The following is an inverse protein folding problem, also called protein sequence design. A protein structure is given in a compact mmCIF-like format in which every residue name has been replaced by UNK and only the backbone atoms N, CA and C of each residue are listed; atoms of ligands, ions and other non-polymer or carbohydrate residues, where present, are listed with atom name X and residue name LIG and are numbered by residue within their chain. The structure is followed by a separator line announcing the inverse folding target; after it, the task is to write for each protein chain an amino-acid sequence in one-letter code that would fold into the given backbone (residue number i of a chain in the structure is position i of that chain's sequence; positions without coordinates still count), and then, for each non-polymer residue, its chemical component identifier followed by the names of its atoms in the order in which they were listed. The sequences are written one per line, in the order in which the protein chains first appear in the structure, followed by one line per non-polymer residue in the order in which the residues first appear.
data_IF_078451346966
#
_entry.id   IF_078451346966
#
_cell.length_a   1.000
_cell.length_b   1.000
_cell.length_c   1.000
_cell.angle_alpha   90.00
_cell.angle_beta   90.00
_cell.angle_gamma   90.00
#
_symmetry.space_group_name_H-M   'P 1'
#
loop_
_entity.id
_entity.type
_entity.pdbx_description
1 polymer ?
#
# COMPACT_ATOMS: atom_id res chain seq x y z
N UNK A 1 70.83 31.62 38.72
CA UNK A 1 70.49 31.12 37.28
C UNK A 1 69.52 29.90 37.31
N UNK A 2 68.33 30.24 37.40
CA UNK A 2 67.00 29.29 36.68
C UNK A 2 66.58 29.17 35.53
N UNK A 3 66.17 28.06 34.86
CA UNK A 3 66.47 27.84 33.89
C UNK A 3 64.82 27.32 33.90
N UNK A 4 63.75 28.70 33.42
CA UNK A 4 62.35 28.14 32.94
C UNK A 4 61.94 26.78 31.57
N UNK A 5 61.91 25.84 32.59
CA UNK A 5 61.40 25.17 31.59
C UNK A 5 60.24 24.94 31.05
N UNK A 6 59.62 25.66 30.07
CA UNK A 6 58.45 25.92 29.18
C UNK A 6 57.96 24.37 28.60
N UNK A 7 56.93 24.44 29.83
CA UNK A 7 55.55 23.41 29.39
C UNK A 7 55.42 23.67 27.97
N UNK A 8 55.31 23.34 26.86
CA UNK A 8 54.87 23.53 25.20
C UNK A 8 53.84 21.74 25.72
N UNK A 9 52.58 22.02 25.83
CA UNK A 9 51.75 21.04 26.00
C UNK A 9 50.98 21.10 24.79
N UNK A 10 51.04 19.94 24.04
CA UNK A 10 50.89 19.70 22.65
C UNK A 10 48.80 19.79 22.25
N UNK A 11 49.07 21.04 22.35
CA UNK A 11 47.18 21.62 21.49
C UNK A 11 46.64 20.56 20.36
N UNK A 12 47.90 20.17 18.88
CA UNK A 12 47.78 19.37 18.49
C UNK A 12 47.20 17.82 18.89
N UNK A 13 47.68 17.38 19.37
CA UNK A 13 46.69 16.28 20.04
C UNK A 13 45.45 16.05 20.18
N UNK A 14 45.44 17.08 20.99
CA UNK A 14 43.62 17.51 21.31
C UNK A 14 42.93 18.07 20.40
N UNK A 15 42.98 18.73 19.62
CA UNK A 15 42.73 18.79 18.20
C UNK A 15 42.16 17.72 17.29
N UNK A 16 43.38 16.45 16.97
CA UNK A 16 43.46 15.49 16.34
C UNK A 16 42.18 14.35 17.31
N UNK A 17 42.32 14.43 18.28
CA UNK A 17 41.06 13.61 19.03
C UNK A 17 39.96 13.90 18.74
N UNK A 18 39.35 15.13 18.91
CA UNK A 18 38.21 16.19 18.88
C UNK A 18 37.80 15.93 16.95
N UNK A 19 38.77 16.03 15.95
CA UNK A 19 38.54 15.25 14.94
C UNK A 19 38.21 13.80 14.35
N UNK A 20 38.36 13.38 15.34
CA UNK A 20 38.01 11.48 15.10
C UNK A 20 37.14 11.33 15.96
N UNK A 21 36.25 12.58 16.84
CA UNK A 21 34.84 11.92 17.14
C UNK A 21 34.37 12.63 16.64
N UNK A 22 33.79 13.53 15.64
CA UNK A 22 33.42 14.05 14.93
C UNK A 22 32.46 12.46 14.19
N UNK A 23 31.65 12.36 15.05
CA UNK A 23 30.20 11.42 14.66
C UNK A 23 30.09 10.95 13.73
N UNK A 24 30.44 9.80 13.42
CA UNK A 24 29.57 9.54 12.15
C UNK A 24 27.70 9.49 12.17
N UNK A 25 27.18 10.61 12.17
CA UNK A 25 26.21 11.14 12.46
C UNK A 25 25.20 10.70 11.24
N UNK A 26 24.33 10.01 11.68
CA UNK A 26 22.67 9.64 10.76
C UNK A 26 22.98 10.22 9.54
N UNK A 27 23.05 10.50 8.16
CA UNK A 27 22.78 11.45 7.21
C UNK A 27 21.14 10.76 6.51
N UNK A 28 20.91 9.80 6.48
CA UNK A 28 19.32 9.89 6.47
C UNK A 28 18.50 10.11 6.58
N UNK A 29 17.46 10.71 5.79
CA UNK A 29 16.32 11.42 6.51
C UNK A 29 15.43 10.58 5.94
N UNK A 30 14.10 10.18 7.02
CA UNK A 30 13.02 9.42 6.86
C UNK A 30 11.55 10.91 6.27
N UNK A 31 11.45 10.94 5.35
CA UNK A 31 10.50 11.86 5.20
C UNK A 31 8.69 11.27 4.90
N UNK A 32 7.94 11.65 5.88
CA UNK A 32 6.68 10.92 5.98
C UNK A 32 6.03 11.90 6.62
N UNK A 33 4.62 11.58 6.92
CA UNK A 33 3.89 12.53 7.37
C UNK A 33 3.62 11.88 8.99
N UNK A 34 3.37 13.03 9.86
CA UNK A 34 2.99 12.93 11.56
C UNK A 34 1.86 12.33 11.72
N UNK A 35 0.67 12.69 10.41
CA UNK A 35 -0.71 12.76 10.74
C UNK A 35 -1.02 11.75 9.61
N UNK A 36 -2.19 10.54 9.70
CA UNK A 36 -2.89 10.29 9.03
C UNK A 36 -3.93 10.33 8.85
N UNK A 37 -4.83 9.90 8.32
CA UNK A 37 -6.71 9.53 8.08
C UNK A 37 -6.69 7.96 8.18
N UNK A 38 -8.09 7.73 8.97
CA UNK A 38 -8.06 5.99 8.38
C UNK A 38 -8.47 6.02 7.66
N UNK A 39 -8.05 5.15 6.42
CA UNK A 39 -8.10 4.72 4.99
C UNK A 39 -7.23 5.49 4.01
N UNK A 40 -6.83 6.50 4.28
CA UNK A 40 -5.70 7.33 3.56
C UNK A 40 -4.76 6.44 3.46
N UNK A 41 -3.86 6.26 1.98
CA UNK A 41 -2.85 6.25 1.74
C UNK A 41 -1.87 7.59 2.10
N UNK A 42 -0.56 7.27 2.14
CA UNK A 42 0.70 8.57 2.21
C UNK A 42 1.94 7.70 1.97
N UNK A 43 2.69 8.02 1.18
CA UNK A 43 3.90 8.04 0.70
C UNK A 43 5.34 8.22 1.75
N UNK A 44 6.30 7.40 2.50
CA UNK A 44 7.16 7.29 3.49
C UNK A 44 8.18 7.20 2.13
N UNK A 45 9.59 8.25 2.76
CA UNK A 45 10.59 7.64 1.57
C UNK A 45 12.19 7.87 2.86
N UNK A 46 13.13 6.90 2.56
CA UNK A 46 14.47 7.10 3.76
C UNK A 46 14.92 7.69 2.04
N UNK A 47 15.70 8.65 2.55
CA UNK A 47 16.61 9.62 1.26
C UNK A 47 18.28 9.53 2.21
N UNK A 48 19.46 9.12 1.28
CA UNK A 48 20.46 9.45 2.02
C UNK A 48 21.54 10.02 0.97
N UNK A 49 22.51 10.93 0.88
CA UNK A 49 23.64 11.22 0.34
C UNK A 49 24.41 10.15 0.01
N UNK A 50 24.72 9.12 0.85
CA UNK A 50 25.50 7.75 1.02
C UNK A 50 24.66 6.38 0.56
N UNK A 51 25.86 5.74 0.20
CA UNK A 51 25.18 4.49 0.17
C UNK A 51 24.35 3.72 1.09
N UNK A 52 22.98 3.24 0.79
CA UNK A 52 22.25 2.61 1.81
C UNK A 52 22.10 1.14 1.55
N UNK A 53 21.53 -0.01 2.02
CA UNK A 53 21.41 -1.27 1.94
C UNK A 53 20.79 -1.59 2.91
N UNK A 54 19.76 -2.86 2.96
CA UNK A 54 19.46 -3.36 3.59
C UNK A 54 18.24 -2.62 4.25
N UNK A 55 17.34 -1.81 3.46
CA UNK A 55 16.78 -1.43 4.29
C UNK A 55 15.24 -1.80 4.21
N UNK A 56 14.60 -2.03 5.04
CA UNK A 56 13.04 -2.44 5.84
C UNK A 56 12.55 -1.38 7.00
N UNK A 57 11.01 -1.81 6.47
CA UNK A 57 10.30 -0.68 7.24
C UNK A 57 9.10 -1.90 7.50
N UNK A 58 8.95 -1.53 8.62
CA UNK A 58 7.64 -1.98 9.50
C UNK A 58 6.60 -0.98 9.90
N UNK A 59 5.44 -0.94 9.44
CA UNK A 59 4.33 -0.63 9.45
C UNK A 59 3.11 -1.54 10.15
N UNK A 60 2.21 -0.99 11.56
CA UNK A 60 1.16 -1.96 11.87
C UNK A 60 2.27 -2.89 12.01
N UNK A 61 0.91 -4.29 11.78
CA UNK A 61 1.83 -5.97 12.13
C UNK A 61 2.09 -6.10 10.59
N UNK A 62 3.00 -4.61 9.63
CA UNK A 62 3.93 -5.99 8.61
C UNK A 62 5.10 -5.19 8.24
N UNK A 63 6.08 -5.70 7.81
CA UNK A 63 7.20 -5.83 7.64
C UNK A 63 7.92 -6.18 6.41
N UNK A 64 8.46 -5.02 5.65
CA UNK A 64 9.12 -5.72 4.28
C UNK A 64 10.23 -5.15 4.07
N UNK A 65 11.23 -5.39 2.90
CA UNK A 65 12.68 -4.97 2.75
C UNK A 65 11.88 -4.22 1.28
N UNK A 66 12.68 -2.75 1.27
CA UNK A 66 12.31 -1.65 0.26
C UNK A 66 13.69 -1.95 -1.07
N UNK A 67 13.16 -2.48 -1.96
CA UNK A 67 14.34 -1.62 -3.19
C UNK A 67 14.70 -0.05 -3.00
N UNK A 68 16.42 -0.46 -2.79
CA UNK A 68 17.05 1.18 -3.02
C UNK A 68 16.91 1.51 -4.65
N UNK A 69 16.84 2.77 -4.66
CA UNK A 69 17.25 3.14 -6.23
C UNK A 69 18.18 4.43 -5.63
N UNK A 70 19.13 4.50 -7.04
CA UNK A 70 19.97 5.94 -7.05
C UNK A 70 19.13 7.45 -8.13
N UNK A 71 19.02 8.32 -7.54
CA UNK A 71 18.86 9.41 -8.85
C UNK A 71 18.97 10.68 -8.34
N UNK A 72 19.71 11.62 -8.65
CA UNK A 72 19.96 13.21 -8.61
C UNK A 72 20.68 13.01 -7.33
N UNK A 73 22.19 11.80 -7.61
CA UNK A 73 23.02 11.71 -6.47
C UNK A 73 22.72 11.15 -5.24
N UNK A 74 21.47 11.13 -5.41
CA UNK A 74 21.10 10.28 -3.67
C UNK A 74 20.62 8.95 -3.67
N UNK A 75 20.39 7.87 -2.87
CA UNK A 75 20.03 7.43 -2.82
C UNK A 75 18.57 7.02 -1.50
N UNK A 76 17.47 6.76 -2.40
CA UNK A 76 16.21 6.16 -1.79
C UNK A 76 15.61 5.29 -1.84
N UNK A 77 14.77 4.73 -1.30
CA UNK A 77 14.10 4.00 0.14
C UNK A 77 12.42 4.66 -0.42
N UNK A 78 11.83 3.38 -1.03
CA UNK A 78 10.29 4.30 -0.91
C UNK A 78 8.99 3.15 -0.93
N UNK A 79 7.73 3.54 0.06
CA UNK A 79 6.93 2.63 -0.19
C UNK A 79 5.55 3.42 0.48
N UNK A 80 4.36 3.12 -0.26
CA UNK A 80 3.24 3.68 -0.27
C UNK A 80 2.70 2.67 1.35
N UNK A 81 1.90 3.36 1.73
CA UNK A 81 1.69 2.89 3.48
C UNK A 81 -0.20 3.78 3.26
N UNK A 82 -0.72 3.11 4.93
CA UNK A 82 -1.86 3.61 4.72
C UNK A 82 -2.06 2.56 5.72
N UNK A 83 -3.81 2.75 6.47
CA UNK A 83 -4.39 1.76 7.32
C UNK A 83 -5.79 1.95 6.92
N UNK A 84 -6.06 0.77 7.21
CA UNK A 84 -7.54 0.02 6.50
C UNK A 84 -8.55 0.15 7.74
N UNK A 85 -9.96 0.84 7.17
CA UNK A 85 -11.13 1.43 8.14
C UNK A 85 -11.98 0.12 8.91
N UNK A 86 -11.76 -0.96 8.47
CA UNK A 86 -12.08 -2.39 9.24
C UNK A 86 -11.32 -2.80 10.22
N UNK A 87 -10.26 -2.52 10.19
CA UNK A 87 -9.03 -3.54 11.04
C UNK A 87 -7.96 -2.88 11.64
N UNK A 88 -8.04 -1.10 11.56
CA UNK A 88 -7.03 -0.15 12.08
C UNK A 88 -8.03 0.73 13.10
N UNK A 89 -7.25 0.92 14.23
CA UNK A 89 -8.19 1.51 15.29
C UNK A 89 -7.13 2.94 15.05
N UNK A 90 -8.40 4.53 15.33
CA UNK A 90 -7.68 5.59 15.78
C UNK A 90 -6.45 4.97 17.17
N UNK A 91 -5.37 5.85 17.04
CA UNK A 91 -4.25 6.43 17.49
C UNK A 91 -2.20 6.21 16.96
N UNK A 92 -1.53 6.51 17.93
CA UNK A 92 -0.19 6.16 17.69
C UNK A 92 0.27 5.09 17.18
N UNK A 93 0.94 5.30 15.76
CA UNK A 93 1.40 4.07 15.44
C UNK A 93 3.04 4.27 14.94
N UNK A 94 4.33 3.43 15.27
CA UNK A 94 5.25 4.26 15.03
C UNK A 94 5.40 3.39 14.19
N UNK A 95 6.45 3.92 12.68
CA UNK A 95 6.89 3.38 11.28
C UNK A 95 8.21 3.17 11.88
N UNK A 96 9.01 2.22 12.09
CA UNK A 96 10.34 1.72 11.96
C UNK A 96 10.87 1.61 10.58
N UNK A 97 12.26 1.87 10.35
CA UNK A 97 12.87 2.03 8.93
C UNK A 97 14.47 1.23 9.54
N UNK A 98 14.93 0.55 9.39
CA UNK A 98 16.31 0.06 9.79
C UNK A 98 16.36 -0.44 8.30
N UNK A 99 18.22 0.04 8.52
CA UNK A 99 19.36 0.20 7.49
C UNK A 99 20.16 -0.01 7.27
N UNK A 100 21.35 -0.47 6.54
CA UNK A 100 22.65 0.16 6.75
C UNK A 100 23.56 1.11 5.83
N UNK A 101 24.18 2.07 6.60
CA UNK A 101 24.63 3.12 6.25
C UNK A 101 26.41 3.38 6.55
N UNK A 102 26.92 3.72 5.67
CA UNK A 102 28.40 3.64 6.13
C UNK A 102 28.92 2.34 6.73
N UNK A 103 28.97 1.28 6.56
CA UNK A 103 29.02 0.02 7.70
C UNK A 103 28.51 -0.19 8.48
N UNK A 104 27.32 0.64 9.13
CA UNK A 104 26.91 0.79 10.13
C UNK A 104 25.42 0.60 10.58
N UNK A 105 25.03 -0.02 11.21
CA UNK A 105 23.08 -0.22 11.07
C UNK A 105 22.80 1.07 11.88
N UNK A 106 21.23 1.25 11.37
CA UNK A 106 20.56 2.49 11.47
C UNK A 106 19.07 2.19 11.81
N UNK A 107 18.37 2.27 12.46
CA UNK A 107 17.08 2.26 13.06
C UNK A 107 16.17 4.21 13.20
N UNK A 108 15.35 4.26 12.98
CA UNK A 108 14.82 5.18 12.66
C UNK A 108 13.15 4.64 13.11
N UNK A 109 12.40 5.76 14.06
CA UNK A 109 11.68 5.19 14.40
C UNK A 109 10.73 7.15 14.25
N UNK A 110 9.28 6.67 13.73
CA UNK A 110 8.31 8.18 13.43
C UNK A 110 7.02 7.82 13.92
N UNK A 111 6.75 8.65 14.58
CA UNK A 111 5.38 7.99 14.99
C UNK A 111 4.23 8.90 14.63
N UNK A 112 3.47 8.40 13.72
CA UNK A 112 1.90 8.70 12.94
C UNK A 112 0.66 8.41 13.67
N UNK A 113 0.24 10.01 14.26
CA UNK A 113 -0.90 9.90 14.72
C UNK A 113 -2.31 9.52 13.49
N UNK A 114 -2.68 8.39 13.95
CA UNK A 114 -3.82 7.58 12.92
C UNK A 114 -5.37 8.04 13.23
N UNK A 115 -5.28 8.88 12.67
CA UNK A 115 -7.03 9.82 13.12
C UNK A 115 -8.18 9.31 12.47
N UNK A 116 -9.39 9.22 12.96
CA UNK A 116 -10.61 8.52 12.89
C UNK A 116 -10.84 9.39 11.71
N UNK A 117 -11.86 8.76 10.77
CA UNK A 117 -12.23 9.13 9.46
C UNK A 117 -13.38 9.09 9.85
N UNK A 118 -14.69 9.95 9.50
CA UNK A 118 -16.16 9.55 9.26
C UNK A 118 -16.26 9.67 7.78
N UNK A 119 -17.21 8.23 7.95
CA UNK A 119 -17.29 7.96 6.22
C UNK A 119 -19.15 7.60 6.49
N UNK A 120 -20.01 8.18 5.29
CA UNK A 120 -21.05 8.28 5.29
C UNK A 120 -22.16 6.53 5.38
N UNK A 121 -22.93 6.46 5.21
CA UNK A 121 -23.80 5.60 5.79
C UNK A 121 -24.36 4.92 4.53
N UNK A 122 -24.43 3.87 3.92
CA UNK A 122 -24.95 3.16 2.86
C UNK A 122 -25.68 1.75 2.92
N UNK A 123 -27.10 1.85 2.37
CA UNK A 123 -28.24 1.41 2.54
C UNK A 123 -28.09 0.52 1.16
N UNK A 124 -28.08 -0.49 1.04
CA UNK A 124 -28.11 -1.41 -0.11
C UNK A 124 -29.41 -2.95 -0.02
N UNK A 125 -30.17 -2.93 -0.95
CA UNK A 125 -31.33 -4.04 -0.78
C UNK A 125 -30.46 -5.26 -1.96
N UNK A 126 -30.28 -6.30 -1.73
CA UNK A 126 -29.44 -7.37 -2.19
C UNK A 126 -30.73 -8.67 -2.34
N UNK A 127 -30.01 -9.00 -3.19
CA UNK A 127 -30.53 -10.79 -3.32
C UNK A 127 -30.23 -11.41 -1.59
N UNK A 128 -31.28 -12.11 -0.99
CA UNK A 128 -30.73 -12.97 0.40
C UNK A 128 -29.63 -13.69 0.18
N UNK A 129 -29.62 -14.46 -0.45
CA UNK A 129 -27.94 -15.20 -0.90
C UNK A 129 -26.74 -14.56 -1.39
N UNK A 130 -27.04 -12.93 -1.46
CA UNK A 130 -25.87 -12.51 -1.07
C UNK A 130 -25.59 -11.53 0.13
N UNK A 131 -26.23 -11.35 1.37
CA UNK A 131 -26.39 -11.52 2.29
C UNK A 131 -26.23 -12.50 3.27
N UNK A 132 -26.70 -13.35 3.16
CA UNK A 132 -26.92 -14.15 3.60
C UNK A 132 -26.51 -15.65 2.94
N UNK A 133 -25.35 -15.92 2.82
CA UNK A 133 -25.12 -17.74 1.90
C UNK A 133 -25.98 -18.72 1.98
N UNK A 134 -26.27 -19.53 1.20
CA UNK A 134 -26.50 -20.65 1.09
C UNK A 134 -25.31 -21.57 1.69
N UNK A 135 -25.59 -22.46 2.35
CA UNK A 135 -24.73 -23.71 3.36
C UNK A 135 -24.03 -24.06 2.26
N UNK A 136 -24.51 -24.36 1.17
CA UNK A 136 -23.53 -25.22 -0.41
C UNK A 136 -22.93 -23.69 -0.84
N UNK A 137 -22.64 -22.76 -0.72
CA UNK A 137 -21.83 -21.91 -1.26
C UNK A 137 -20.67 -21.16 0.05
N UNK A 138 -20.44 -22.03 1.13
CA UNK A 138 -20.17 -21.77 2.25
C UNK A 138 -18.77 -21.81 2.39
N UNK A 139 -18.46 -23.21 1.74
CA UNK A 139 -17.15 -23.96 1.55
C UNK A 139 -16.69 -23.28 0.25
N UNK A 140 -17.08 -22.89 -0.93
CA UNK A 140 -16.58 -22.24 -2.10
C UNK A 140 -16.34 -20.70 -1.44
N UNK A 141 -16.63 -19.87 -0.51
CA UNK A 141 -16.68 -19.00 -0.42
C UNK A 141 -15.26 -18.79 1.01
N UNK A 142 -15.38 -19.91 1.63
CA UNK A 142 -14.07 -20.18 2.72
C UNK A 142 -12.90 -20.47 1.81
N UNK A 143 -13.02 -20.98 0.73
CA UNK A 143 -11.42 -21.44 -0.29
C UNK A 143 -11.04 -20.01 -0.93
N UNK A 144 -12.38 -19.73 -1.72
CA UNK A 144 -12.28 -18.51 -2.22
C UNK A 144 -11.46 -17.09 -1.25
N UNK A 145 -11.91 -16.82 -0.41
CA UNK A 145 -11.31 -15.83 0.94
C UNK A 145 -9.92 -16.54 1.07
N UNK A 146 -9.69 -17.23 1.51
CA UNK A 146 -7.92 -18.00 1.29
C UNK A 146 -7.00 -17.64 0.36
N UNK A 147 -7.80 -18.14 -0.47
CA UNK A 147 -6.64 -17.63 -2.23
C UNK A 147 -6.62 -15.64 -2.13
N UNK A 148 -7.89 -14.95 -2.03
CA UNK A 148 -8.22 -14.06 -2.13
C UNK A 148 -6.89 -13.22 -0.56
N UNK A 149 -7.01 -13.74 0.31
CA UNK A 149 -6.36 -13.30 1.55
C UNK A 149 -4.96 -13.58 0.93
N UNK A 150 -4.48 -14.82 0.80
CA UNK A 150 -2.93 -14.96 0.21
C UNK A 150 -2.78 -13.72 -1.15
N UNK A 151 -3.41 -13.10 -1.93
CA UNK A 151 -2.98 -12.63 -3.07
C UNK A 151 -2.98 -11.03 -2.60
N UNK A 152 -3.75 -10.43 -1.71
CA UNK A 152 -3.27 -9.47 -0.80
C UNK A 152 -2.52 -9.61 -0.20
N UNK A 153 -1.93 -10.54 0.87
CA UNK A 153 -0.39 -10.65 1.50
C UNK A 153 0.62 -11.07 0.73
N UNK A 154 0.67 -11.15 -0.42
CA UNK A 154 1.74 -11.07 -1.72
C UNK A 154 2.76 -9.88 -1.20
N UNK A 155 3.96 -10.07 -0.97
CA UNK A 155 4.77 -9.04 -0.49
C UNK A 155 6.03 -9.27 -1.67
N UNK A 156 6.66 -8.88 -2.53
CA UNK A 156 7.40 -8.74 -3.65
C UNK A 156 8.03 -7.74 -3.32
N UNK A 157 9.67 -7.92 -3.78
CA UNK A 157 10.82 -6.79 -3.10
C UNK A 157 10.88 -5.82 -4.35
N UNK A 158 10.59 -6.23 -5.41
CA UNK A 158 10.96 -5.30 -6.73
C UNK A 158 9.46 -4.59 -7.01
N UNK A 159 9.76 -3.10 -6.71
CA UNK A 159 8.85 -1.95 -7.42
C UNK A 159 8.34 -1.71 -8.68
N UNK A 160 7.28 -2.25 -8.91
CA UNK A 160 7.01 -2.01 -10.27
C UNK A 160 5.76 -0.48 -10.40
N UNK A 161 5.61 0.17 -9.02
CA UNK A 161 4.44 1.45 -9.46
C UNK A 161 5.38 2.41 -9.14
N UNK A 162 4.72 3.58 -9.68
CA UNK A 162 5.10 4.71 -10.11
C UNK A 162 3.58 6.05 -9.89
N UNK A 163 3.68 7.27 -9.18
CA UNK A 163 2.93 8.18 -8.79
C UNK A 163 2.66 8.98 -10.46
N UNK A 164 1.70 9.27 -10.80
CA UNK A 164 0.11 8.86 -10.01
C UNK A 164 -0.17 7.69 -10.77
N UNK A 165 -0.67 6.86 -10.06
CA UNK A 165 -1.58 5.89 -10.91
C UNK A 165 -3.00 5.68 -11.83
N UNK A 166 -2.62 4.99 -13.02
CA UNK A 166 -3.71 5.14 -13.97
C UNK A 166 -5.04 4.60 -13.04
N UNK A 167 -6.27 5.48 -13.63
CA UNK A 167 -7.71 5.41 -13.54
C UNK A 167 -7.99 3.90 -14.19
N UNK A 168 -8.86 3.05 -13.27
CA UNK A 168 -8.69 1.91 -14.30
C UNK A 168 -9.82 1.91 -15.46
N UNK A 169 -11.21 2.63 -15.30
CA UNK A 169 -11.75 3.94 -16.16
C UNK A 169 -12.18 4.77 -15.95
N UNK A 170 -12.82 5.65 -17.18
CA UNK A 170 -12.84 7.21 -16.77
C UNK A 170 -14.19 7.67 -16.08
N UNK A 171 -14.98 6.36 -15.71
CA UNK A 171 -16.56 6.67 -14.80
C UNK A 171 -16.16 7.34 -13.64
N UNK A 172 -17.10 8.19 -13.55
CA UNK A 172 -17.55 9.11 -12.06
C UNK A 172 -17.58 7.61 -11.04
N UNK A 173 -17.26 7.99 -9.81
CA UNK A 173 -17.52 7.79 -8.61
C UNK A 173 -18.70 7.51 -8.02
N UNK A 174 -19.42 6.36 -8.60
CA UNK A 174 -20.42 5.96 -7.41
C UNK A 174 -20.43 5.59 -6.20
N UNK A 175 -19.60 4.96 -5.34
CA UNK A 175 -19.43 4.49 -4.31
C UNK A 175 -17.98 4.58 -3.65
N UNK A 176 -17.40 5.72 -2.98
CA UNK A 176 -16.53 5.57 -2.49
C UNK A 176 -16.10 4.40 -1.62
N UNK A 177 -14.77 4.88 -1.22
CA UNK A 177 -13.91 3.85 -0.27
C UNK A 177 -14.56 4.71 1.31
N UNK A 178 -14.71 3.22 2.26
CA UNK A 178 -15.02 3.84 3.55
C UNK A 178 -16.42 3.53 3.95
N UNK A 179 -17.55 3.70 2.76
CA UNK A 179 -18.93 3.35 3.34
C UNK A 179 -18.88 2.50 4.19
N UNK A 180 -19.76 2.73 5.07
CA UNK A 180 -20.43 1.83 5.97
C UNK A 180 -21.69 1.29 5.88
N UNK A 181 -21.67 0.04 4.92
CA UNK A 181 -23.12 -0.40 4.49
C UNK A 181 -23.81 -1.69 5.12
N UNK A 182 -25.21 -0.80 5.09
CA UNK A 182 -26.09 -1.61 5.56
C UNK A 182 -26.81 -2.54 4.06
N UNK A 183 -26.72 -3.85 4.81
CA UNK A 183 -27.61 -4.61 3.70
C UNK A 183 -28.84 -5.52 4.04
N UNK A 184 -29.85 -5.08 3.56
CA UNK A 184 -31.23 -5.42 3.91
C UNK A 184 -31.42 -5.24 5.39
N UNK A 185 -31.15 -3.97 5.95
CA UNK A 185 -31.10 -3.83 7.21
C UNK A 185 -30.40 -4.17 8.09
N UNK A 186 -29.23 -4.96 7.68
CA UNK A 186 -28.17 -5.78 8.78
C UNK A 186 -27.10 -5.19 8.36
N UNK A 187 -25.90 -4.66 9.79
CA UNK A 187 -25.06 -4.30 8.86
C UNK A 187 -23.66 -5.09 8.47
N UNK A 188 -23.25 -4.25 7.28
CA UNK A 188 -22.06 -5.33 6.98
C UNK A 188 -20.71 -4.58 6.83
N UNK A 189 -19.55 -5.79 6.01
CA UNK A 189 -18.34 -4.74 6.34
C UNK A 189 -18.12 -3.45 5.11
N UNK A 190 -17.74 -2.34 5.71
CA UNK A 190 -17.55 -1.16 5.04
C UNK A 190 -16.55 -1.42 3.51
N UNK A 191 -17.30 -0.63 2.63
CA UNK A 191 -16.78 -0.63 1.66
C UNK A 191 -15.07 -0.47 1.30
N UNK A 192 -14.38 -1.44 0.90
CA UNK A 192 -12.42 -1.80 0.56
C UNK A 192 -12.25 -1.05 -0.39
N UNK A 193 -13.00 -0.29 -0.64
CA UNK A 193 -12.33 0.10 -2.49
C UNK A 193 -13.52 1.56 -2.87
N UNK A 194 -13.02 0.92 -4.60
CA UNK A 194 -13.75 2.41 -5.18
C UNK A 194 -14.76 1.94 -6.41
N UNK A 195 -16.32 1.97 -5.95
CA UNK A 195 -16.83 2.00 -7.44
C UNK A 195 -16.78 3.31 -8.21
N UNK A 196 -16.49 2.14 -10.04
CA UNK A 196 -16.69 3.25 -10.98
C UNK A 196 -18.30 2.64 -11.81
N UNK A 197 -18.22 4.16 -11.90
CA UNK A 197 -19.51 3.93 -13.18
C UNK A 197 -18.99 3.45 -14.42
N UNK A 198 -19.60 2.32 -14.91
CA UNK A 198 -18.72 1.62 -15.79
C UNK A 198 -20.06 0.76 -16.57
N UNK A 199 -20.39 1.08 -18.01
CA UNK A 199 -21.57 0.38 -18.83
C UNK A 199 -20.68 -1.11 -18.99
N UNK A 200 -21.69 -2.21 -19.13
CA UNK A 200 -21.10 -3.65 -19.33
C UNK A 200 -19.91 -3.74 -20.19
N UNK A 201 -18.85 -3.98 -20.13
CA UNK A 201 -18.23 -4.16 -21.58
C UNK A 201 -17.12 -3.12 -21.94
N UNK A 202 -16.87 -1.97 -21.29
CA UNK A 202 -16.22 -0.70 -20.95
C UNK A 202 -14.65 -1.17 -20.68
N UNK A 203 -13.71 -1.07 -21.38
CA UNK A 203 -12.29 -1.59 -21.46
C UNK A 203 -12.09 -0.96 -19.69
N UNK A 204 -11.50 -1.99 -18.96
CA UNK A 204 -10.52 -1.85 -17.58
C UNK A 204 -9.26 -1.98 -17.75
N UNK A 205 -8.87 -1.02 -17.17
CA UNK A 205 -7.22 -0.74 -17.83
C UNK A 205 -6.41 -1.00 -16.15
N UNK A 206 -4.81 -1.55 -15.90
CA UNK A 206 -4.38 -1.72 -15.10
C UNK A 206 -3.63 -0.54 -14.63
N UNK A 207 -3.51 -0.55 -13.61
CA UNK A 207 -3.34 0.83 -12.80
C UNK A 207 -2.04 1.42 -12.40
N UNK A 208 -0.97 -0.02 -12.42
CA UNK A 208 0.63 0.04 -12.85
C UNK A 208 1.15 -0.97 -13.37
N UNK A 209 2.10 -0.84 -13.52
CA UNK A 209 3.11 -2.24 -14.22
C UNK A 209 2.98 -3.08 -12.85
N UNK A 210 3.18 -4.22 -13.29
CA UNK A 210 2.75 -5.14 -12.03
C UNK A 210 2.78 -6.83 -12.53
N UNK A 211 2.60 -7.70 -11.93
CA UNK A 211 2.06 -9.24 -12.22
C UNK A 211 0.98 -9.20 -11.94
N UNK A 212 0.19 -10.16 -12.86
CA UNK A 212 -1.21 -10.90 -11.78
C UNK A 212 -0.70 -12.11 -11.74
N UNK A 213 -1.38 -11.77 -9.86
CA UNK A 213 -0.84 -12.77 -8.80
C UNK A 213 -2.50 -14.00 -8.60
N UNK A 214 -3.93 -13.34 -8.88
CA UNK A 214 -4.46 -14.36 -9.17
C UNK A 214 -5.81 -13.31 -10.38
N UNK A 215 -6.95 -14.69 -10.79
CA UNK A 215 -7.83 -14.22 -11.76
C UNK A 215 -8.66 -15.48 -11.35
N UNK A 216 -10.32 -15.55 -11.13
CA UNK A 216 -11.02 -15.87 -10.73
C UNK A 216 -12.24 -15.34 -11.17
N UNK A 217 -13.41 -16.38 -11.31
CA UNK A 217 -14.76 -15.97 -10.87
C UNK A 217 -15.11 -15.85 -9.35
N UNK A 218 -15.34 -15.05 -8.32
CA UNK A 218 -15.29 -15.53 -7.40
C UNK A 218 -16.65 -14.97 -6.64
N UNK A 219 -17.23 -15.60 -5.73
CA UNK A 219 -19.09 -15.89 -5.58
C UNK A 219 -19.25 -14.32 -5.46
N UNK A 220 -18.93 -13.30 -4.10
CA UNK A 220 -18.85 -12.29 -4.08
C UNK A 220 -18.21 -11.39 -4.95
N UNK A 221 -16.71 -11.15 -5.36
CA UNK A 221 -16.17 -10.27 -6.09
C UNK A 221 -16.95 -10.47 -7.97
N UNK A 222 -17.19 -11.66 -7.93
CA UNK A 222 -17.49 -11.86 -10.00
C UNK A 222 -16.22 -12.18 -10.35
N UNK A 223 -15.97 -12.40 -11.73
CA UNK A 223 -14.98 -11.82 -12.38
C UNK A 223 -13.66 -11.05 -11.95
N UNK A 224 -12.41 -11.65 -11.43
CA UNK A 224 -12.14 -10.85 -10.45
C UNK A 224 -10.70 -11.10 -10.85
N UNK A 225 -9.70 -9.67 -10.78
CA UNK A 225 -8.28 -10.04 -11.09
C UNK A 225 -7.56 -9.18 -10.21
N UNK A 226 -6.55 -9.68 -9.57
CA UNK A 226 -5.64 -9.06 -8.44
C UNK A 226 -3.82 -8.97 -9.07
N UNK A 227 -3.50 -7.68 -9.01
CA UNK A 227 -2.20 -7.53 -9.77
C UNK A 227 -1.21 -6.90 -8.70
N UNK A 228 -0.37 -7.64 -8.50
CA UNK A 228 1.09 -7.50 -7.42
C UNK A 228 2.05 -6.34 -8.35
N UNK A 229 2.07 -5.12 -7.90
CA UNK A 229 2.90 -3.96 -7.95
C UNK A 229 4.22 -4.06 -7.51
N UNK A 230 4.30 -4.93 -6.76
CA UNK A 230 5.65 -4.93 -5.66
C UNK A 230 5.51 -4.00 -4.44
N UNK A 231 6.72 -4.50 -3.27
CA UNK A 231 6.20 -3.53 -2.10
C UNK A 231 4.97 -3.66 -1.51
N UNK A 232 4.36 -5.09 -1.58
CA UNK A 232 2.84 -5.09 -1.04
C UNK A 232 1.97 -3.79 -1.62
N UNK A 233 1.86 -3.50 -2.56
CA UNK A 233 1.26 -2.76 -3.38
C UNK A 233 0.34 -3.37 -4.55
N UNK A 234 -0.68 -4.35 -4.01
CA UNK A 234 -1.45 -4.84 -4.61
C UNK A 234 -2.79 -3.99 -5.30
N UNK A 235 -3.22 -4.12 -6.28
CA UNK A 235 -4.72 -3.58 -6.92
C UNK A 235 -5.54 -4.99 -7.41
N UNK A 236 -7.22 -4.58 -7.26
CA UNK A 236 -7.93 -5.87 -7.45
C UNK A 236 -9.27 -5.06 -8.40
N UNK A 237 -9.64 -5.65 -9.51
CA UNK A 237 -10.48 -5.37 -10.37
C UNK A 237 -11.49 -6.53 -10.44
N UNK A 238 -13.03 -5.89 -10.19
CA UNK A 238 -13.78 -7.21 -9.65
C UNK A 238 -15.28 -6.55 -10.30
N UNK A 239 -16.25 -7.59 -10.23
CA UNK A 239 -17.47 -7.38 -11.01
C UNK A 239 -17.25 -7.05 -12.81
N UNK A 240 -16.33 -8.43 -13.41
CA UNK A 240 -15.90 -7.73 -14.58
C UNK A 240 -16.92 -9.17 -15.45
N UNK A 241 -17.21 -8.24 -16.70
CA UNK A 241 -18.03 -9.48 -17.86
C UNK A 241 -16.72 -9.88 -18.37
N UNK A 242 -15.91 -9.66 -18.66
CA UNK A 242 -14.76 -10.66 -18.93
C UNK A 242 -13.10 -10.75 -18.62
N UNK A 243 -12.35 -11.54 -18.48
CA UNK A 243 -10.94 -11.24 -18.10
C UNK A 243 -10.11 -11.52 -19.46
N UNK A 244 -8.90 -10.89 -19.45
CA UNK A 244 -8.42 -10.74 -20.73
C UNK A 244 -7.01 -11.52 -20.39
N UNK A 245 -6.54 -11.68 -18.82
CA UNK A 245 -5.12 -11.81 -18.56
C UNK A 245 -5.17 -13.26 -17.91
N UNK A 246 -4.06 -13.52 -17.77
CA UNK A 246 -3.79 -15.18 -17.03
C UNK A 246 -2.75 -14.62 -15.59
N UNK A 247 -2.90 -16.05 -15.13
CA UNK A 247 -2.37 -15.41 -13.61
C UNK A 247 -0.94 -15.76 -13.88
N UNK A 248 0.24 -15.19 -13.47
CA UNK A 248 1.78 -14.95 -13.84
C UNK A 248 1.88 -13.90 -15.09
N UNK A 249 1.00 -13.30 -15.98
CA UNK A 249 1.01 -12.49 -16.67
C UNK A 249 1.69 -10.90 -16.18
N UNK A 250 3.24 -10.64 -17.11
CA UNK A 250 3.16 -9.42 -16.94
C UNK A 250 2.67 -8.40 -17.25
N UNK A 251 2.36 -7.01 -17.24
CA UNK A 251 1.20 -5.70 -17.46
C UNK A 251 2.15 -4.63 -16.92
N UNK A 252 2.14 -3.86 -17.94
CA UNK A 252 2.41 -2.61 -17.55
C UNK A 252 1.08 -1.73 -17.62
N UNK A 253 1.31 -0.34 -16.98
CA UNK A 253 0.46 0.56 -16.69
C UNK A 253 -0.47 0.99 -17.94
N UNK A 254 -2.01 1.09 -17.48
CA UNK A 254 -2.35 0.97 -18.80
C UNK A 254 -3.37 0.12 -19.73
N UNK A 255 -2.46 -1.14 -19.84
CA UNK A 255 -2.96 -2.36 -20.29
C UNK A 255 -4.54 -2.89 -20.01
N UNK A 256 -5.01 -3.10 -20.79
CA UNK A 256 -6.64 -3.63 -21.19
C UNK A 256 -6.31 -5.24 -20.32
N UNK A 257 -6.63 -5.44 -18.94
CA UNK A 257 -7.16 -6.74 -18.35
C UNK A 257 -8.32 -7.19 -18.41
N UNK A 258 -9.31 -6.67 -18.96
CA UNK A 258 -10.66 -6.83 -19.11
C UNK A 258 -11.80 -5.89 -19.15
N UNK A 259 -12.78 -6.57 -19.04
CA UNK A 259 -14.06 -5.26 -19.55
C UNK A 259 -14.59 -5.83 -17.90
N UNK A 260 -15.11 -4.19 -17.76
CA UNK A 260 -16.48 -4.14 -16.68
C UNK A 260 -17.40 -5.29 -16.88
N UNK A 261 -18.59 -5.32 -15.70
CA UNK A 261 -19.83 -5.82 -15.88
C UNK A 261 -20.62 -5.49 -14.70
N UNK A 262 -21.00 -6.74 -14.42
CA UNK A 262 -22.08 -7.35 -12.73
C UNK A 262 -22.15 -8.13 -12.57
N UNK A 263 -20.76 -9.02 -12.63
CA UNK A 263 -21.21 -10.32 -11.93
C UNK A 263 -20.81 -10.51 -10.51
N UNK A 264 -20.72 -11.62 -10.15
CA UNK A 264 -20.36 -11.91 -8.06
C UNK A 264 -22.07 -10.62 -7.31
N UNK A 265 -21.80 -9.93 -6.67
CA UNK A 265 -22.45 -9.21 -5.98
C UNK A 265 -22.42 -7.80 -6.15
N UNK A 266 -23.41 -7.38 -7.44
CA UNK A 266 -23.65 -6.45 -8.06
C UNK A 266 -24.59 -6.16 -7.54
N UNK A 267 -25.30 -4.55 -7.69
CA UNK A 267 -26.70 -4.08 -8.20
C UNK A 267 -26.74 -3.53 -9.29
N UNK A 268 -25.56 -3.37 -10.58
CA UNK A 268 -25.87 -2.95 -11.50
C UNK A 268 -24.27 -2.89 -11.90
N UNK A 269 -24.08 -2.59 -13.46
CA UNK A 269 -23.14 -2.17 -14.32
C UNK A 269 -22.18 -1.58 -13.60
N UNK A 270 -21.08 -2.18 -13.24
CA UNK A 270 -19.65 -0.87 -12.55
C UNK A 270 -18.15 -1.82 -12.57
N UNK A 271 -17.41 -1.17 -12.43
CA UNK A 271 -16.16 -1.82 -11.84
C UNK A 271 -15.95 -1.04 -10.10
N UNK A 272 -15.83 -2.09 -9.48
CA UNK A 272 -15.44 -2.20 -8.55
C UNK A 272 -13.27 -1.86 -8.20
N UNK A 273 -12.71 -0.78 -7.84
CA UNK A 273 -11.36 -1.65 -7.42
C UNK A 273 -10.96 -1.37 -6.77
N UNK A 274 -10.48 -1.58 -5.77
CA UNK A 274 -9.67 -2.03 -4.37
C UNK A 274 -8.18 -1.74 -4.53
N UNK A 275 -7.48 -1.04 -3.40
CA UNK A 275 -6.31 -0.95 -3.57
C UNK A 275 -5.29 -1.26 -2.29
N UNK A 276 -4.76 -1.92 -1.96
CA UNK A 276 -4.35 -3.19 -0.67
C UNK A 276 -2.81 -2.03 -0.66
N UNK A 277 -1.82 -1.87 0.42
CA UNK A 277 -0.86 -1.62 0.60
C UNK A 277 -0.34 -2.09 2.28
N UNK A 278 0.19 -3.28 1.81
CA UNK A 278 0.86 -4.30 2.88
C UNK A 278 -0.41 -4.34 3.46
N UNK A 279 -1.53 -5.16 2.84
CA UNK A 279 -2.63 -5.84 3.39
C UNK A 279 -3.74 -5.11 3.62
N UNK A 280 -3.39 -4.07 3.90
CA UNK A 280 -4.46 -2.78 4.65
C UNK A 280 -5.19 -1.74 3.32
N UNK A 281 -5.99 -2.29 3.08
CA UNK A 281 -6.69 -1.31 2.40
C UNK A 281 -7.42 -0.37 2.31
N UNK A 282 -7.29 0.09 1.58
CA UNK A 282 -6.88 2.35 1.34
C UNK A 282 -7.75 2.54 -0.07
N UNK A 283 -8.19 4.17 0.50
CA UNK A 283 -8.99 4.82 -0.74
C UNK A 283 -7.60 5.37 -1.76
N UNK A 284 -7.86 4.55 -3.00
CA UNK A 284 -7.07 4.84 -4.04
C UNK A 284 -7.01 6.07 -4.47
N UNK A 285 -8.44 7.20 -4.24
CA UNK A 285 -8.35 8.31 -5.22
C UNK A 285 -7.11 9.49 -5.00
N UNK A 286 -6.77 9.18 -3.74
CA UNK A 286 -5.47 10.49 -3.76
C UNK A 286 -4.30 9.90 -4.82
N UNK A 287 -4.25 8.78 -5.27
CA UNK A 287 -2.75 8.26 -5.96
C UNK A 287 -3.29 8.55 -7.22
N UNK A 288 -4.17 8.55 -8.24
CA UNK A 288 -4.90 8.88 -9.70
C UNK A 288 -4.72 10.21 -9.87
N UNK A 289 -4.61 10.21 -11.18
CA UNK A 289 -4.11 11.24 -11.87
C UNK A 289 -5.55 11.90 -12.11
#
# INVERSE_FOLDING_TARGET
LFKKATLTINVVSVLLILFILSSRAQSAELKCTYIASMGKPFLARLVSPYDISDVKISWLDRQTPLQVTRGDGKYEASILLGSDVRDTKPGIYTLTVSYFERGRQWTLHHDIDVRPKSYPVQELKLPQAMVTPPKEAIARIKEESLLISNAINTITHERHWELPLKRPVDGIVTSPYGLKRIYNGSPGSPHRGVDFRAASGTPVRCAADGTVILTGDHYFGGKSVYVDHGNGVISCYMHMSKINVLNNQRLKKGDIIGYSGQTGRATGPHLHFGLYLLAHAVDPMPLFQ
#
